data_IF_134521971373
#
_entry.id   IF_134521971373
#
_cell.length_a   1.000
_cell.length_b   1.000
_cell.length_c   1.000
_cell.angle_alpha   90.00
_cell.angle_beta   90.00
_cell.angle_gamma   90.00
#
_symmetry.space_group_name_H-M   'P 1'
#
loop_
_entity.id
_entity.type
_entity.pdbx_description
1 polymer ?
#
# COMPACT_ATOMS: atom_id res chain seq x y z
N UNK A 1 -37.65 0.54 31.04
CA UNK A 1 -35.91 0.20 31.14
C UNK A 1 -36.29 -0.10 29.52
N UNK A 2 -35.92 1.23 29.27
CA UNK A 2 -36.14 1.75 27.13
C UNK A 2 -35.14 1.18 26.67
N UNK A 3 -35.40 0.32 25.50
CA UNK A 3 -34.25 -0.58 24.57
C UNK A 3 -34.51 -0.13 23.49
N UNK A 4 -33.33 -0.03 22.97
CA UNK A 4 -33.02 0.05 21.22
C UNK A 4 -32.45 -1.31 20.31
N UNK A 5 -32.91 -0.84 19.76
CA UNK A 5 -32.94 -2.03 18.55
C UNK A 5 -32.10 -1.67 17.46
N UNK A 6 -31.01 -2.08 17.09
CA UNK A 6 -29.97 -2.47 15.93
C UNK A 6 -30.04 -3.55 15.04
N UNK A 7 -29.86 -3.50 13.87
CA UNK A 7 -29.73 -4.76 13.11
C UNK A 7 -29.00 -5.97 13.51
N UNK A 8 -28.27 -5.85 14.63
CA UNK A 8 -27.59 -7.24 15.17
C UNK A 8 -28.29 -7.19 16.63
N UNK A 9 -29.44 -6.94 16.75
CA UNK A 9 -30.20 -7.16 18.29
C UNK A 9 -30.61 -6.18 18.99
N UNK A 10 -31.53 -6.35 20.22
CA UNK A 10 -31.84 -5.34 21.29
C UNK A 10 -31.02 -5.32 22.18
N UNK A 11 -30.29 -3.82 22.69
CA UNK A 11 -29.62 -3.70 23.83
C UNK A 11 -30.72 -2.64 24.52
N UNK A 12 -29.97 -2.84 26.07
CA UNK A 12 -30.54 -1.54 27.18
C UNK A 12 -30.18 -0.53 26.25
N UNK A 13 -30.84 0.85 26.77
CA UNK A 13 -30.54 1.92 26.44
C UNK A 13 -29.23 2.17 27.27
N UNK A 14 -29.12 2.31 28.45
CA UNK A 14 -27.82 2.35 29.30
C UNK A 14 -26.90 1.70 28.65
N UNK A 15 -26.66 0.04 28.37
CA UNK A 15 -26.02 -0.55 28.18
C UNK A 15 -24.94 -0.12 26.72
N UNK A 16 -25.87 0.36 25.41
CA UNK A 16 -25.64 1.17 24.45
C UNK A 16 -25.05 2.40 24.74
N UNK A 17 -25.21 2.73 25.55
CA UNK A 17 -24.56 4.04 25.48
C UNK A 17 -23.25 4.26 25.95
N UNK A 18 -23.05 3.40 27.13
CA UNK A 18 -21.64 2.61 27.52
C UNK A 18 -20.71 2.34 26.60
N UNK A 19 -21.33 1.48 25.81
CA UNK A 19 -20.45 1.27 24.56
C UNK A 19 -19.89 1.51 23.35
N UNK A 20 -21.28 3.01 23.21
CA UNK A 20 -20.42 3.84 22.25
C UNK A 20 -20.03 4.85 22.48
N UNK A 21 -19.79 5.45 23.96
CA UNK A 21 -18.72 6.12 24.43
C UNK A 21 -17.29 4.88 24.57
N UNK A 22 -17.24 4.37 25.30
CA UNK A 22 -16.32 3.44 25.26
C UNK A 22 -15.62 3.32 23.27
N UNK A 23 -16.31 2.77 22.68
CA UNK A 23 -16.07 3.12 21.43
C UNK A 23 -15.22 4.32 20.89
N UNK A 24 -15.93 5.32 21.33
CA UNK A 24 -15.62 6.89 20.88
C UNK A 24 -14.17 7.18 21.07
N UNK A 25 -13.92 6.45 22.68
CA UNK A 25 -12.51 6.89 23.68
C UNK A 25 -11.62 5.83 22.82
N UNK A 26 -11.58 4.52 22.25
CA UNK A 26 -10.91 3.92 21.45
C UNK A 26 -10.55 4.90 20.67
N UNK A 27 -11.62 5.01 19.55
CA UNK A 27 -11.31 5.60 18.35
C UNK A 27 -10.39 6.53 18.88
N UNK A 28 -10.91 7.43 19.21
CA UNK A 28 -10.39 8.84 19.93
C UNK A 28 -8.71 8.53 20.15
N UNK A 29 -8.41 7.62 20.82
CA UNK A 29 -6.69 7.25 20.95
C UNK A 29 -6.17 6.41 20.03
N UNK A 30 -6.91 6.40 18.72
CA UNK A 30 -6.10 5.78 17.61
C UNK A 30 -5.54 6.56 16.73
N UNK A 31 -6.49 8.09 17.00
CA UNK A 31 -6.20 9.02 16.03
C UNK A 31 -5.20 9.72 16.40
N UNK A 32 -5.07 10.12 18.28
CA UNK A 32 -4.19 10.91 19.27
C UNK A 32 -2.96 10.33 18.98
N UNK A 33 -1.63 11.01 19.04
CA UNK A 33 -0.48 10.75 19.57
C UNK A 33 0.30 9.40 18.08
N UNK A 34 -0.29 9.95 17.44
CA UNK A 34 0.38 9.21 15.94
C UNK A 34 2.10 9.30 15.34
N UNK A 35 2.77 8.53 15.94
CA UNK A 35 3.99 8.28 15.54
C UNK A 35 4.52 8.35 13.57
N UNK A 36 4.09 9.37 13.18
CA UNK A 36 4.35 9.53 11.75
C UNK A 36 6.11 8.67 11.73
N UNK A 37 7.13 9.41 11.84
CA UNK A 37 8.13 8.48 11.78
C UNK A 37 8.44 6.87 11.52
N UNK A 38 7.58 6.33 12.25
CA UNK A 38 7.48 4.82 12.70
C UNK A 38 7.05 4.30 11.47
N UNK A 39 5.47 5.26 11.19
CA UNK A 39 4.59 4.55 10.46
C UNK A 39 5.28 5.04 9.06
N UNK A 40 6.11 5.71 8.88
CA UNK A 40 7.16 6.33 7.81
C UNK A 40 7.88 4.86 7.06
N UNK A 41 8.77 4.72 8.81
CA UNK A 41 9.77 3.75 8.19
C UNK A 41 8.61 2.23 8.06
N UNK A 42 7.77 1.55 8.50
CA UNK A 42 7.01 0.82 8.74
C UNK A 42 6.42 0.68 6.99
N UNK A 43 5.91 1.72 6.75
CA UNK A 43 5.59 1.59 5.36
C UNK A 43 6.56 1.50 4.06
N UNK A 44 7.79 2.07 4.22
CA UNK A 44 8.82 2.21 3.36
C UNK A 44 9.40 0.36 3.31
N UNK A 45 9.70 0.06 5.00
CA UNK A 45 10.01 -1.36 4.84
C UNK A 45 8.71 -2.09 4.04
N UNK A 46 7.85 -1.82 4.05
CA UNK A 46 6.59 -2.87 3.62
C UNK A 46 6.34 -2.26 1.97
N UNK A 47 6.72 -1.29 1.80
CA UNK A 47 7.04 -1.09 0.41
C UNK A 47 7.91 -1.56 -0.46
N UNK A 48 9.44 -1.63 0.27
CA UNK A 48 10.67 -2.49 -0.50
C UNK A 48 10.20 -4.02 -0.82
N UNK A 49 10.25 -3.83 0.19
CA UNK A 49 9.72 -5.67 0.28
C UNK A 49 8.58 -5.94 -0.39
N UNK A 50 7.60 -5.41 -0.48
CA UNK A 50 6.74 -5.59 -1.52
C UNK A 50 7.20 -5.71 -3.07
N UNK A 51 7.39 -4.42 -3.11
CA UNK A 51 8.03 -4.10 -4.58
C UNK A 51 8.90 -5.33 -5.13
N UNK A 52 10.16 -5.79 -4.04
CA UNK A 52 11.05 -7.12 -4.10
C UNK A 52 10.77 -8.23 -4.74
N UNK A 53 9.54 -8.80 -4.02
CA UNK A 53 8.89 -9.91 -4.02
C UNK A 53 8.44 -9.45 -5.04
N UNK A 54 7.27 -8.83 -5.48
CA UNK A 54 6.83 -8.49 -6.92
C UNK A 54 7.88 -8.59 -8.00
N UNK A 55 8.69 -8.30 -7.97
CA UNK A 55 9.81 -7.85 -8.73
C UNK A 55 10.47 -9.49 -9.14
N UNK A 56 10.97 -9.98 -7.94
CA UNK A 56 11.60 -11.63 -8.47
C UNK A 56 10.42 -12.45 -8.27
N UNK A 57 9.41 -12.39 -8.31
CA UNK A 57 8.47 -13.24 -8.98
C UNK A 57 8.28 -13.26 -10.16
N UNK A 58 8.12 -11.80 -10.65
CA UNK A 58 8.06 -11.64 -12.13
C UNK A 58 9.02 -11.90 -13.10
N UNK A 59 10.27 -11.68 -12.57
CA UNK A 59 11.63 -12.10 -13.07
C UNK A 59 11.07 -13.82 -13.54
N UNK A 60 10.76 -14.24 -11.93
CA UNK A 60 10.79 -15.99 -12.33
C UNK A 60 9.87 -16.54 -13.04
N UNK A 61 8.74 -15.97 -12.75
CA UNK A 61 7.81 -16.37 -14.07
C UNK A 61 7.73 -15.85 -15.53
N UNK A 62 8.34 -14.71 -15.68
CA UNK A 62 8.25 -14.02 -17.26
C UNK A 62 6.82 -13.72 -17.41
N UNK A 63 5.87 -13.58 -16.29
CA UNK A 63 4.52 -12.95 -16.55
C UNK A 63 4.39 -11.83 -15.30
N UNK A 64 4.45 -10.85 -15.91
CA UNK A 64 3.67 -9.44 -14.98
C UNK A 64 2.22 -9.57 -15.03
N UNK A 65 2.27 -10.11 -13.55
CA UNK A 65 0.85 -10.21 -13.16
C UNK A 65 0.20 -8.80 -12.08
N UNK A 66 -0.30 -8.39 -12.59
CA UNK A 66 -0.92 -7.43 -11.99
C UNK A 66 -1.96 -7.97 -10.28
N UNK A 67 -2.25 -9.04 -9.96
CA UNK A 67 -2.62 -9.70 -8.78
C UNK A 67 -1.13 -9.43 -7.94
N UNK A 68 0.13 -9.79 -8.44
CA UNK A 68 1.06 -9.46 -7.33
C UNK A 68 1.32 -8.33 -6.71
N UNK A 69 0.89 -7.00 -7.75
CA UNK A 69 0.70 -5.73 -7.20
C UNK A 69 0.08 -5.65 -6.10
N UNK A 70 -0.62 -6.18 -5.79
CA UNK A 70 -1.98 -6.26 -4.42
C UNK A 70 -0.97 -6.99 -3.42
N UNK A 71 0.39 -7.19 -3.27
CA UNK A 71 1.25 -7.56 -2.05
C UNK A 71 1.89 -6.67 -1.38
N UNK A 72 2.14 -5.34 -3.09
CA UNK A 72 3.10 -3.59 -2.47
C UNK A 72 1.54 -3.05 -1.30
N UNK A 73 0.58 -3.05 -1.63
CA UNK A 73 -0.03 -2.64 -1.11
C UNK A 73 -0.87 -2.45 0.28
N UNK A 74 -0.97 -3.97 -0.26
CA UNK A 74 -1.06 -5.20 1.25
C UNK A 74 -0.01 -4.49 2.48
N UNK A 75 1.21 -4.77 2.00
CA UNK A 75 2.59 -4.58 2.66
C UNK A 75 2.72 -3.49 3.57
N UNK A 76 2.67 -2.42 3.02
CA UNK A 76 2.75 -0.65 3.03
C UNK A 76 1.61 -0.18 4.36
N UNK A 77 0.23 -0.90 3.59
CA UNK A 77 -0.63 -0.72 4.70
C UNK A 77 -0.70 -1.52 5.79
N UNK A 78 -0.09 -2.69 6.06
CA UNK A 78 0.30 -3.53 7.32
C UNK A 78 1.50 -3.07 7.74
N UNK A 79 2.40 -2.58 6.93
CA UNK A 79 3.90 -1.75 7.78
C UNK A 79 3.17 -0.64 8.64
N UNK A 80 2.74 0.38 8.02
CA UNK A 80 2.19 1.38 8.45
C UNK A 80 1.15 0.83 10.18
N UNK A 81 0.41 0.10 9.86
CA UNK A 81 -0.66 -0.36 10.99
C UNK A 81 0.28 -0.73 11.94
N UNK A 82 0.98 -1.62 11.56
CA UNK A 82 2.01 -2.82 12.40
C UNK A 82 2.54 -2.17 13.79
N UNK A 83 3.80 -1.25 12.85
CA UNK A 83 4.77 -0.05 13.46
C UNK A 83 4.06 0.97 14.03
N UNK A 84 3.22 1.22 14.12
CA UNK A 84 1.88 2.42 14.92
C UNK A 84 1.20 1.81 16.00
N UNK A 85 1.39 0.24 16.28
CA UNK A 85 0.75 -0.39 17.29
C UNK A 85 -0.33 -0.30 16.88
N UNK A 86 -0.76 -0.40 15.87
CA UNK A 86 -2.54 -0.63 15.12
C UNK A 86 -3.22 0.50 14.96
N UNK A 87 -2.73 1.81 15.30
CA UNK A 87 -3.20 3.24 14.42
C UNK A 87 -3.63 3.30 13.18
N UNK A 88 -5.36 4.08 13.28
CA UNK A 88 -5.97 3.89 12.05
C UNK A 88 -6.48 5.28 12.00
N UNK A 89 -6.09 6.22 10.58
CA UNK A 89 -6.33 7.92 10.91
C UNK A 89 -6.09 7.91 9.34
N UNK A 90 -6.75 9.09 9.15
CA UNK A 90 -6.87 9.45 7.39
C UNK A 90 -5.91 10.02 6.63
N UNK A 91 -4.78 10.76 7.95
CA UNK A 91 -3.72 11.04 7.46
C UNK A 91 -2.56 9.70 6.91
N UNK A 92 -2.90 8.26 8.04
CA UNK A 92 -1.97 7.14 7.62
C UNK A 92 -2.65 6.71 6.18
N UNK A 93 -3.64 6.93 5.46
CA UNK A 93 -3.78 6.66 4.55
C UNK A 93 -3.64 6.88 3.14
N UNK A 94 -3.20 8.80 3.43
CA UNK A 94 -2.69 9.53 2.15
C UNK A 94 -0.99 9.04 2.51
N UNK A 95 -0.59 8.77 3.42
CA UNK A 95 0.79 8.28 3.32
C UNK A 95 0.87 6.82 2.46
N UNK A 96 0.31 5.88 2.85
CA UNK A 96 0.41 4.81 2.76
C UNK A 96 0.11 4.99 1.03
N UNK A 97 -1.14 5.75 0.50
CA UNK A 97 -1.25 5.62 -0.95
C UNK A 97 -0.01 5.75 -1.70
N UNK A 98 0.85 7.14 -0.88
CA UNK A 98 2.05 8.28 -1.31
C UNK A 98 3.12 6.90 -1.72
N UNK A 99 3.40 6.30 -0.51
CA UNK A 99 4.35 5.25 -0.64
C UNK A 99 4.24 4.23 -1.40
N UNK A 100 3.16 3.37 -1.49
CA UNK A 100 2.81 2.34 -2.15
C UNK A 100 2.66 2.67 -4.05
N UNK A 101 2.59 3.60 -3.98
CA UNK A 101 2.59 4.18 -5.26
C UNK A 101 3.92 4.70 -5.82
N UNK A 102 4.65 5.09 -4.95
CA UNK A 102 5.74 5.31 -5.16
C UNK A 102 7.01 3.50 -5.39
N UNK A 103 6.44 2.80 -4.43
CA UNK A 103 6.79 1.35 -4.48
C UNK A 103 6.84 0.74 -5.75
N UNK A 104 5.09 0.76 -6.10
CA UNK A 104 4.82 0.35 -7.14
C UNK A 104 5.31 0.77 -8.88
N UNK A 105 6.03 2.12 -8.66
CA UNK A 105 6.46 3.07 -9.89
C UNK A 105 7.90 2.01 -9.54
N UNK A 106 8.75 1.92 -8.60
CA UNK A 106 10.05 1.52 -8.32
C UNK A 106 10.42 0.01 -8.90
N UNK A 107 9.03 -0.66 -8.17
CA UNK A 107 8.53 -2.16 -8.80
C UNK A 107 8.85 -2.55 -10.25
N UNK A 108 7.89 -1.31 -10.95
CA UNK A 108 7.60 -1.15 -12.58
C UNK A 108 9.31 -1.08 -13.44
N UNK A 109 9.83 -0.24 -12.78
CA UNK A 109 11.16 0.18 -13.07
C UNK A 109 12.01 -0.98 -13.24
N UNK A 110 12.44 -1.65 -12.08
CA UNK A 110 12.84 -2.64 -12.05
C UNK A 110 12.66 -3.70 -12.70
N UNK A 111 11.46 -4.23 -12.86
CA UNK A 111 10.51 -5.40 -13.97
C UNK A 111 11.28 -4.89 -15.10
N UNK A 112 10.68 -3.55 -15.79
CA UNK A 112 11.33 -3.61 -17.57
C UNK A 112 12.57 -3.44 -17.34
N UNK A 113 12.98 -2.90 -16.41
CA UNK A 113 14.75 -2.88 -16.74
C UNK A 113 15.46 -3.91 -16.98
N UNK A 114 14.96 -5.61 -16.12
CA UNK A 114 15.40 -6.51 -15.92
C UNK A 114 15.11 -7.29 -17.39
N UNK A 115 13.58 -7.21 -17.87
CA UNK A 115 13.11 -7.67 -19.49
C UNK A 115 14.12 -6.88 -20.70
N UNK A 116 13.93 -5.96 -20.51
CA UNK A 116 14.80 -4.78 -21.33
C UNK A 116 16.14 -5.22 -21.88
N UNK A 117 16.91 -5.31 -20.41
CA UNK A 117 18.34 -6.01 -20.41
C UNK A 117 18.23 -7.30 -20.66
N UNK A 118 17.44 -8.10 -20.46
CA UNK A 118 17.89 -9.46 -21.28
C UNK A 118 17.31 -9.83 -22.75
N UNK A 119 16.57 -8.73 -23.23
CA UNK A 119 16.48 -8.58 -24.85
C UNK A 119 17.49 -8.32 -25.33
N UNK A 120 18.65 -7.27 -25.19
CA UNK A 120 19.63 -6.76 -25.43
C UNK A 120 20.80 -7.44 -25.02
N UNK A 121 21.04 -8.54 -24.25
CA UNK A 121 21.76 -9.68 -24.15
C UNK A 121 21.36 -10.60 -25.06
N UNK A 122 20.53 -10.69 -25.39
CA UNK A 122 20.31 -11.47 -26.91
C UNK A 122 20.49 -11.00 -27.66
N UNK A 123 20.91 -10.11 -27.99
CA UNK A 123 20.50 -9.12 -29.35
C UNK A 123 22.45 -8.95 -29.68
N UNK A 124 23.32 -9.59 -28.29
CA UNK A 124 24.59 -9.01 -28.39
C UNK A 124 25.05 -7.83 -27.66
N UNK A 125 24.25 -6.66 -27.18
CA UNK A 125 24.31 -5.74 -26.72
C UNK A 125 24.87 -5.89 -24.98
N UNK A 126 26.01 -5.42 -25.17
CA UNK A 126 26.17 -4.95 -23.35
C UNK A 126 25.88 -3.43 -23.35
N UNK A 127 24.74 -2.57 -23.10
CA UNK A 127 23.99 -1.55 -22.56
C UNK A 127 23.95 -2.08 -21.26
N UNK A 128 24.47 -1.44 -20.10
CA UNK A 128 24.33 -1.78 -18.64
C UNK A 128 23.18 -0.35 -18.17
N UNK A 129 22.16 -0.55 -17.81
CA UNK A 129 21.03 0.03 -17.25
C UNK A 129 21.69 -0.18 -15.40
N UNK A 130 22.21 1.38 -15.08
CA UNK A 130 22.12 1.46 -13.74
C UNK A 130 21.34 0.63 -13.23
N UNK A 131 20.94 0.48 -11.58
CA UNK A 131 20.49 -0.07 -10.79
C UNK A 131 19.56 0.83 -10.08
N UNK A 132 20.03 1.76 -9.69
CA UNK A 132 19.38 3.04 -9.85
C UNK A 132 19.01 4.08 -10.74
N UNK A 133 18.17 4.88 -11.19
CA UNK A 133 18.10 5.43 -12.03
C UNK A 133 18.89 6.95 -11.76
N UNK A 134 19.42 7.20 -12.69
CA UNK A 134 21.12 8.73 -12.75
C UNK A 134 20.60 9.36 -12.89
N UNK A 135 19.03 10.02 -13.28
CA UNK A 135 18.08 10.89 -13.21
C UNK A 135 16.35 10.72 -12.77
N UNK A 136 16.08 11.37 -12.44
CA UNK A 136 14.24 11.60 -12.48
C UNK A 136 13.76 11.51 -13.97
N UNK A 137 14.45 12.29 -14.85
CA UNK A 137 13.69 11.88 -16.31
C UNK A 137 14.06 10.50 -17.03
N UNK A 138 15.12 9.96 -16.25
CA UNK A 138 15.30 8.41 -17.11
C UNK A 138 14.52 7.66 -16.37
N UNK A 139 14.10 7.51 -15.08
CA UNK A 139 13.18 7.01 -14.29
C UNK A 139 12.00 6.96 -14.81
N UNK A 140 11.38 8.04 -15.16
CA UNK A 140 10.07 8.38 -15.75
C UNK A 140 9.84 8.08 -16.99
N UNK A 141 11.15 8.00 -18.36
CA UNK A 141 10.90 7.26 -19.10
C UNK A 141 11.41 6.03 -19.43
N UNK A 142 11.85 5.33 -18.51
CA UNK A 142 11.64 3.88 -19.15
C UNK A 142 10.50 3.21 -18.29
N UNK A 143 9.99 4.27 -16.67
CA UNK A 143 8.82 3.23 -16.17
C UNK A 143 7.40 3.76 -17.44
N UNK A 144 7.23 4.68 -17.92
CA UNK A 144 6.34 5.25 -19.07
C UNK A 144 6.76 4.38 -20.11
N UNK A 145 7.58 4.06 -21.17
CA UNK A 145 8.03 3.08 -21.92
C UNK A 145 7.15 2.01 -21.66
N UNK A 146 6.17 1.70 -22.79
CA UNK A 146 5.55 0.65 -22.99
C UNK A 146 4.48 0.77 -21.67
N UNK A 147 4.05 1.90 -21.62
CA UNK A 147 2.79 1.84 -20.26
C UNK A 147 1.56 1.35 -20.82
N UNK A 148 0.73 0.44 -20.41
CA UNK A 148 -0.80 -0.60 -20.50
C UNK A 148 -1.33 0.52 -19.86
N UNK A 149 -2.57 0.05 -20.10
CA UNK A 149 -4.03 0.18 -19.69
C UNK A 149 -3.91 -0.25 -18.41
N UNK A 150 -3.62 -1.59 -18.50
CA UNK A 150 -3.10 -2.71 -16.74
C UNK A 150 -2.35 -2.17 -16.19
N UNK A 151 -1.40 -1.22 -16.22
CA UNK A 151 -0.61 -0.40 -15.30
C UNK A 151 -1.85 0.78 -14.50
N UNK A 152 -2.43 1.26 -15.00
CA UNK A 152 -3.35 1.83 -14.33
C UNK A 152 -4.07 0.99 -13.35
N UNK A 153 -5.01 0.29 -14.36
CA UNK A 153 -5.67 -0.46 -13.30
C UNK A 153 -5.02 -1.34 -11.63
N UNK A 154 -3.77 -1.45 -12.07
CA UNK A 154 -2.36 -2.17 -10.80
C UNK A 154 -2.39 -1.29 -10.01
N UNK A 155 -1.80 -0.21 -10.85
CA UNK A 155 -1.96 0.92 -9.45
C UNK A 155 -2.96 1.45 -8.76
N UNK A 156 -3.80 1.60 -9.32
CA UNK A 156 -5.39 1.87 -8.95
C UNK A 156 -5.53 0.84 -7.72
N UNK A 157 -5.54 -0.81 -7.68
CA UNK A 157 -5.63 -1.35 -6.96
C UNK A 157 -4.42 -1.49 -6.07
N UNK A 158 -3.44 -1.17 -5.94
CA UNK A 158 -2.35 -0.75 -5.09
C UNK A 158 -2.37 0.16 -4.25
N UNK A 159 -3.20 1.51 -4.78
CA UNK A 159 -3.66 2.45 -4.05
C UNK A 159 -4.80 2.41 -3.13
N UNK A 160 -5.61 1.53 -3.73
CA UNK A 160 -6.99 1.10 -2.85
C UNK A 160 -6.67 0.25 -1.68
N UNK A 161 -5.84 -0.86 -1.89
CA UNK A 161 -5.37 -1.51 -0.82
C UNK A 161 -4.55 -0.73 0.18
N UNK A 162 -3.59 0.18 -0.01
CA UNK A 162 -2.78 1.07 0.48
C UNK A 162 -3.80 1.79 1.45
N UNK A 163 -4.73 2.12 0.95
CA UNK A 163 -5.66 3.17 1.34
C UNK A 163 -6.53 2.72 2.30
N UNK A 164 -7.25 0.91 2.09
CA UNK A 164 -8.45 0.78 2.89
C UNK A 164 -7.78 0.01 4.71
N UNK A 165 -6.54 -0.46 4.50
CA UNK A 165 -5.98 -1.38 5.32
C UNK A 165 -5.63 0.08 6.53
N UNK A 166 -5.15 1.11 6.58
CA UNK A 166 -5.19 1.87 7.83
C UNK A 166 -6.30 2.53 7.86
N UNK A 167 -7.52 2.45 7.15
CA UNK A 167 -8.42 3.30 7.50
C UNK A 167 -9.27 3.48 9.00
N UNK A 168 -9.84 4.51 9.11
CA UNK A 168 -9.85 4.73 10.48
C UNK A 168 -11.60 4.23 10.44
N UNK A 169 -12.08 3.73 11.46
CA UNK A 169 -13.28 2.80 11.78
C UNK A 169 -14.55 3.75 12.20
N UNK A 170 -15.34 3.89 11.43
CA UNK A 170 -16.51 5.03 11.56
C UNK A 170 -17.26 4.40 12.40
N UNK A 171 -17.73 4.52 13.52
CA UNK A 171 -19.15 3.96 14.11
C UNK A 171 -20.50 4.76 13.32
N UNK A 172 -21.27 3.75 13.46
CA UNK A 172 -22.61 3.99 12.49
C UNK A 172 -23.15 5.09 13.58
N UNK A 173 -23.89 6.42 13.32
CA UNK A 173 -24.90 7.44 13.88
C UNK A 173 -25.60 7.06 15.13
#
# INVERSE_FOLDING_TARGET
MSSVRTARGVFCADCFARLKEQARRVLAAQSEDIDFPRALFGALLGGIGGAAVWWGITIATHVTFGLVAVVIGVAVGKGIVSFTGGKRAESLQVMAVVVAAAAYAAGTYLTKRTFILESLHRQGRLIDLPLVPTSPAYFFRVASAGFQLFDLVFLAIVMYQAWRIPAPVRLPG
#
